data_IF_315992503106
#
_entry.id   IF_315992503106
#
_cell.length_a   1.000
_cell.length_b   1.000
_cell.length_c   1.000
_cell.angle_alpha   90.00
_cell.angle_beta   90.00
_cell.angle_gamma   90.00
#
_symmetry.space_group_name_H-M   'P 1'
#
loop_
_entity.id
_entity.type
_entity.pdbx_description
1 polymer ?
2 polymer ?
3 polymer ?
4 non-polymer ?
5 non-polymer ?
6 water ?
#
# COMPACT_ATOMS: atom_id res chain seq x y z
N UNK A 6 10.86 -12.23 8.63
CA UNK A 6 12.26 -12.58 8.42
C UNK A 6 12.45 -14.01 7.87
N UNK A 7 11.64 -14.95 8.35
CA UNK A 7 11.77 -16.36 7.97
C UNK A 7 11.01 -16.70 6.68
N UNK A 8 11.56 -16.29 5.52
CA UNK A 8 10.91 -16.48 4.21
C UNK A 8 11.27 -17.80 3.51
N UNK A 9 10.37 -18.78 3.58
CA UNK A 9 10.59 -20.08 2.94
C UNK A 9 10.19 -20.08 1.47
N UNK A 10 11.01 -20.71 0.63
CA UNK A 10 10.72 -20.84 -0.78
C UNK A 10 9.90 -22.10 -1.04
N UNK A 11 8.95 -22.01 -1.97
CA UNK A 11 8.04 -23.10 -2.27
C UNK A 11 7.46 -23.74 -1.02
N UNK A 12 7.25 -25.04 -1.06
CA UNK A 12 6.78 -25.77 0.12
C UNK A 12 7.55 -27.06 0.27
N UNK A 13 7.70 -27.51 1.50
CA UNK A 13 8.52 -28.68 1.78
C UNK A 13 7.68 -29.87 2.21
N UNK A 14 7.74 -30.92 1.42
CA UNK A 14 7.05 -32.17 1.75
C UNK A 14 8.10 -33.26 1.94
N UNK A 15 7.72 -34.33 2.65
CA UNK A 15 8.66 -35.43 2.87
C UNK A 15 8.20 -36.74 2.23
N UNK A 16 6.96 -36.76 1.73
CA UNK A 16 6.43 -37.93 1.03
C UNK A 16 7.26 -38.24 -0.22
N UNK A 17 7.05 -39.44 -0.78
CA UNK A 17 7.83 -39.87 -1.94
C UNK A 17 7.41 -39.16 -3.21
N UNK A 18 8.42 -38.68 -3.98
CA UNK A 18 8.29 -37.84 -5.18
C UNK A 18 7.16 -38.26 -6.12
N UNK A 19 7.15 -39.52 -6.54
CA UNK A 19 6.07 -40.04 -7.37
C UNK A 19 4.72 -39.85 -6.69
N UNK A 20 4.69 -40.08 -5.39
CA UNK A 20 3.51 -39.85 -4.55
C UNK A 20 3.11 -38.39 -4.58
N UNK A 21 4.00 -37.56 -4.06
CA UNK A 21 3.94 -36.12 -4.20
C UNK A 21 3.35 -35.73 -5.56
N UNK A 22 4.01 -36.13 -6.64
CA UNK A 22 3.53 -35.86 -7.99
C UNK A 22 2.05 -36.12 -8.13
N UNK A 23 1.64 -37.33 -7.78
CA UNK A 23 0.25 -37.71 -7.95
C UNK A 23 -0.62 -36.79 -7.12
N UNK A 24 -0.17 -36.51 -5.90
CA UNK A 24 -0.95 -35.67 -5.03
C UNK A 24 -1.28 -34.35 -5.74
N UNK A 25 -0.30 -33.82 -6.46
CA UNK A 25 -0.47 -32.55 -7.17
C UNK A 25 -1.41 -32.68 -8.37
N UNK A 26 -1.20 -33.73 -9.17
CA UNK A 26 -2.09 -33.99 -10.31
C UNK A 26 -3.51 -34.08 -9.79
N UNK A 27 -3.66 -34.76 -8.66
CA UNK A 27 -4.96 -34.91 -8.06
C UNK A 27 -5.55 -33.59 -7.65
N UNK A 28 -4.79 -32.84 -6.85
CA UNK A 28 -5.18 -31.49 -6.46
C UNK A 28 -5.61 -30.72 -7.69
N UNK A 29 -4.74 -30.68 -8.70
CA UNK A 29 -4.97 -29.87 -9.88
C UNK A 29 -6.27 -30.24 -10.58
N UNK A 30 -6.51 -31.53 -10.72
CA UNK A 30 -7.75 -32.06 -11.29
C UNK A 30 -8.96 -31.67 -10.43
N UNK A 31 -8.74 -31.58 -9.12
CA UNK A 31 -9.77 -31.13 -8.20
C UNK A 31 -9.97 -29.64 -8.37
N UNK A 32 -8.85 -28.92 -8.31
CA UNK A 32 -8.84 -27.48 -8.53
C UNK A 32 -9.22 -27.17 -9.97
N UNK A 33 -9.31 -28.23 -10.77
CA UNK A 33 -9.74 -28.15 -12.16
C UNK A 33 -8.75 -27.41 -13.06
N UNK A 34 -7.47 -27.69 -12.86
CA UNK A 34 -6.42 -27.21 -13.73
C UNK A 34 -6.09 -28.27 -14.75
N UNK A 35 -5.55 -27.84 -15.88
CA UNK A 35 -5.04 -28.73 -16.89
C UNK A 35 -3.54 -28.53 -16.93
N UNK A 36 -2.80 -29.60 -17.19
CA UNK A 36 -1.36 -29.46 -17.25
C UNK A 36 -0.77 -30.15 -18.46
N UNK A 37 0.52 -29.93 -18.64
CA UNK A 37 1.32 -30.64 -19.64
C UNK A 37 2.52 -31.11 -18.85
N UNK A 38 2.76 -32.42 -18.83
CA UNK A 38 3.95 -32.89 -18.16
C UNK A 38 5.14 -32.61 -19.05
N UNK A 39 6.21 -32.15 -18.44
CA UNK A 39 7.44 -31.88 -19.16
C UNK A 39 8.40 -32.98 -18.72
N UNK A 40 8.10 -33.55 -17.56
CA UNK A 40 8.84 -34.66 -16.99
C UNK A 40 8.44 -34.90 -15.54
N UNK A 41 8.82 -36.04 -14.97
CA UNK A 41 8.40 -36.42 -13.61
C UNK A 41 8.91 -35.52 -12.49
N UNK A 42 9.47 -34.37 -12.82
CA UNK A 42 9.87 -33.42 -11.80
C UNK A 42 9.60 -31.99 -12.24
N UNK A 43 8.84 -31.88 -13.32
CA UNK A 43 8.44 -30.60 -13.88
C UNK A 43 7.10 -30.71 -14.59
N UNK A 44 6.14 -29.86 -14.25
CA UNK A 44 4.92 -29.74 -15.06
C UNK A 44 4.53 -28.26 -15.27
N UNK A 45 3.95 -28.01 -16.43
CA UNK A 45 3.47 -26.69 -16.84
C UNK A 45 1.99 -26.80 -16.55
N UNK A 46 1.50 -26.04 -15.58
CA UNK A 46 0.06 -26.06 -15.25
C UNK A 46 -0.69 -24.77 -15.63
N UNK A 47 -1.97 -24.89 -15.95
CA UNK A 47 -2.76 -23.78 -16.46
C UNK A 47 -4.15 -23.76 -15.88
N UNK A 48 -4.72 -22.57 -15.74
CA UNK A 48 -6.04 -22.41 -15.15
C UNK A 48 -6.87 -21.39 -15.91
N UNK A 49 -7.99 -21.83 -16.45
CA UNK A 49 -8.93 -20.92 -17.07
C UNK A 49 -9.47 -20.00 -15.99
N UNK A 50 -9.89 -18.81 -16.36
CA UNK A 50 -10.38 -17.84 -15.39
C UNK A 50 -11.76 -17.56 -15.88
N UNK A 51 -12.74 -18.01 -15.15
CA UNK A 51 -14.10 -17.83 -15.61
C UNK A 51 -14.60 -16.42 -15.75
N UNK A 52 -14.32 -15.53 -14.79
CA UNK A 52 -14.84 -14.19 -14.98
C UNK A 52 -14.18 -13.57 -16.19
N UNK A 53 -12.86 -13.71 -16.22
CA UNK A 53 -12.02 -13.21 -17.29
C UNK A 53 -11.97 -13.90 -18.65
N UNK A 54 -11.93 -15.23 -18.66
CA UNK A 54 -11.76 -15.96 -19.90
C UNK A 54 -10.30 -16.34 -20.07
N UNK A 55 -9.42 -15.36 -19.88
CA UNK A 55 -8.00 -15.57 -20.01
C UNK A 55 -7.52 -16.68 -19.11
N UNK A 56 -6.32 -17.19 -19.40
CA UNK A 56 -5.69 -18.24 -18.60
C UNK A 56 -4.61 -17.70 -17.73
N UNK A 57 -4.31 -18.42 -16.65
CA UNK A 57 -3.08 -18.20 -15.88
C UNK A 57 -2.23 -19.46 -15.91
N UNK A 58 -0.93 -19.30 -15.93
CA UNK A 58 -0.05 -20.42 -16.06
C UNK A 58 1.10 -20.40 -15.09
N UNK A 59 1.64 -21.53 -14.73
CA UNK A 59 2.82 -21.55 -13.88
C UNK A 59 3.58 -22.87 -13.97
N UNK A 60 4.78 -22.89 -13.39
CA UNK A 60 5.64 -24.07 -13.46
C UNK A 60 5.83 -24.75 -12.11
N UNK A 61 5.62 -26.05 -12.11
CA UNK A 61 5.94 -26.87 -10.96
C UNK A 61 7.26 -27.61 -11.17
N UNK A 62 8.18 -27.41 -10.26
CA UNK A 62 9.42 -28.15 -10.33
C UNK A 62 9.72 -28.81 -8.99
N UNK A 63 9.84 -30.14 -9.00
CA UNK A 63 10.27 -30.84 -7.80
C UNK A 63 11.78 -30.86 -7.66
N UNK A 64 12.22 -30.67 -6.43
CA UNK A 64 13.62 -30.67 -6.06
C UNK A 64 13.83 -31.67 -4.96
N UNK A 65 15.08 -32.01 -4.74
CA UNK A 65 15.45 -32.71 -3.52
C UNK A 65 16.32 -31.73 -2.76
N UNK A 66 16.06 -31.57 -1.47
CA UNK A 66 16.84 -30.65 -0.64
C UNK A 66 17.77 -31.40 0.32
N UNK A 67 17.29 -32.55 0.80
CA UNK A 67 18.11 -33.46 1.60
C UNK A 67 18.14 -34.80 0.91
N UNK A 68 18.07 -35.86 1.71
CA UNK A 68 17.84 -37.20 1.17
C UNK A 68 16.44 -37.63 1.53
N UNK A 69 15.98 -37.25 2.73
CA UNK A 69 14.63 -37.59 3.15
C UNK A 69 13.67 -36.42 3.03
N UNK A 70 14.16 -35.31 2.47
CA UNK A 70 13.34 -34.10 2.38
C UNK A 70 13.30 -33.55 0.96
N UNK A 71 12.13 -33.05 0.56
CA UNK A 71 11.95 -32.47 -0.77
C UNK A 71 11.48 -31.02 -0.74
N UNK A 72 11.46 -30.40 -1.91
CA UNK A 72 10.99 -29.04 -2.04
C UNK A 72 10.28 -28.84 -3.37
N UNK A 73 9.03 -28.41 -3.30
CA UNK A 73 8.25 -28.17 -4.50
C UNK A 73 8.29 -26.69 -4.83
N UNK A 74 8.57 -26.36 -6.08
CA UNK A 74 8.72 -24.96 -6.43
C UNK A 74 7.72 -24.43 -7.45
N UNK A 75 7.26 -23.22 -7.18
CA UNK A 75 6.28 -22.54 -8.01
C UNK A 75 6.94 -21.35 -8.70
N UNK A 76 6.67 -21.20 -10.00
CA UNK A 76 7.24 -20.13 -10.79
C UNK A 76 6.17 -19.59 -11.73
N UNK A 77 6.12 -18.27 -11.89
CA UNK A 77 5.13 -17.61 -12.71
C UNK A 77 5.46 -17.61 -14.21
N UNK A 78 4.44 -17.49 -15.05
CA UNK A 78 4.60 -17.41 -16.51
C UNK A 78 3.68 -16.38 -17.16
N UNK A 79 3.76 -16.28 -18.49
CA UNK A 79 2.95 -15.33 -19.27
C UNK A 79 2.51 -15.96 -20.59
N UNK A 107 -8.45 3.44 -15.34
CA UNK A 107 -9.07 2.23 -15.91
C UNK A 107 -8.29 0.95 -15.61
N UNK A 108 -8.85 0.13 -14.73
CA UNK A 108 -8.16 -1.08 -14.25
C UNK A 108 -8.20 -2.18 -15.29
N UNK A 109 -7.17 -3.05 -15.30
CA UNK A 109 -7.24 -4.20 -16.20
C UNK A 109 -8.07 -5.31 -15.58
N UNK A 110 -8.76 -6.07 -16.41
CA UNK A 110 -9.34 -7.33 -15.95
C UNK A 110 -8.21 -8.29 -16.20
N UNK A 111 -7.80 -9.02 -15.18
CA UNK A 111 -6.60 -9.82 -15.32
C UNK A 111 -5.46 -9.18 -14.57
N UNK A 112 -4.89 -9.93 -13.63
CA UNK A 112 -3.89 -9.40 -12.72
C UNK A 112 -2.90 -10.49 -12.46
N UNK A 113 -1.97 -10.68 -13.39
CA UNK A 113 -1.01 -11.77 -13.33
C UNK A 113 -0.44 -12.12 -11.96
N UNK A 114 0.24 -11.17 -11.33
CA UNK A 114 0.78 -11.45 -10.01
C UNK A 114 -0.26 -11.94 -8.99
N UNK A 115 -1.47 -11.38 -9.00
CA UNK A 115 -2.49 -11.84 -8.06
C UNK A 115 -3.04 -13.21 -8.45
N UNK A 116 -3.19 -13.44 -9.74
CA UNK A 116 -3.73 -14.70 -10.22
C UNK A 116 -2.71 -15.80 -9.94
N UNK A 117 -1.44 -15.47 -10.09
CA UNK A 117 -0.36 -16.36 -9.63
C UNK A 117 -0.61 -16.75 -8.19
N UNK A 118 -0.44 -15.79 -7.28
CA UNK A 118 -0.59 -16.01 -5.86
C UNK A 118 -1.80 -16.88 -5.57
N UNK A 119 -2.93 -16.55 -6.19
CA UNK A 119 -4.14 -17.31 -5.97
C UNK A 119 -4.02 -18.76 -6.44
N UNK A 120 -3.41 -18.96 -7.61
CA UNK A 120 -3.23 -20.31 -8.11
C UNK A 120 -2.34 -21.13 -7.21
N UNK A 121 -1.25 -20.54 -6.75
CA UNK A 121 -0.35 -21.21 -5.82
C UNK A 121 -1.05 -21.49 -4.51
N UNK A 122 -1.80 -20.52 -4.00
CA UNK A 122 -2.52 -20.70 -2.74
C UNK A 122 -3.50 -21.86 -2.79
N UNK A 123 -4.38 -21.85 -3.78
CA UNK A 123 -5.41 -22.88 -3.90
C UNK A 123 -4.82 -24.27 -3.87
N UNK A 124 -3.74 -24.47 -4.61
CA UNK A 124 -3.03 -25.75 -4.63
C UNK A 124 -2.55 -26.13 -3.24
N UNK A 125 -1.63 -25.34 -2.69
CA UNK A 125 -1.12 -25.53 -1.34
C UNK A 125 -2.20 -25.87 -0.31
N UNK A 126 -3.36 -25.22 -0.42
CA UNK A 126 -4.46 -25.49 0.50
C UNK A 126 -4.98 -26.88 0.19
N UNK A 127 -5.35 -27.11 -1.06
CA UNK A 127 -5.75 -28.43 -1.52
C UNK A 127 -4.77 -29.51 -1.05
N UNK A 128 -3.49 -29.29 -1.28
CA UNK A 128 -2.50 -30.24 -0.81
C UNK A 128 -2.54 -30.31 0.71
N UNK A 129 -2.36 -29.16 1.34
CA UNK A 129 -2.29 -29.08 2.79
C UNK A 129 -3.20 -30.14 3.41
N UNK A 130 -4.43 -30.21 2.92
CA UNK A 130 -5.39 -31.19 3.41
C UNK A 130 -6.51 -31.40 2.41
N UNK B 1 -0.05 -26.33 -21.41
CA UNK B 1 -0.89 -27.14 -20.54
C UNK B 1 -2.23 -27.38 -21.20
N UNK B 2 -2.37 -28.59 -21.72
CA UNK B 2 -3.57 -29.00 -22.44
C UNK B 2 -4.21 -30.30 -21.95
N UNK B 3 -3.52 -31.06 -21.10
CA UNK B 3 -4.10 -32.33 -20.65
C UNK B 3 -4.32 -32.46 -19.14
N UNK B 4 -5.17 -33.40 -18.75
CA UNK B 4 -5.51 -33.57 -17.34
C UNK B 4 -5.17 -34.98 -16.81
N UNK B 5 -3.98 -35.46 -17.13
CA UNK B 5 -3.59 -36.83 -16.82
C UNK B 5 -2.18 -36.89 -16.20
N UNK B 6 -1.91 -37.93 -15.40
CA UNK B 6 -0.65 -38.03 -14.64
C UNK B 6 0.41 -38.83 -15.38
N UNK B 17 14.88 -39.21 -9.52
CA UNK B 17 16.03 -38.36 -9.27
C UNK B 17 15.67 -36.88 -9.29
N UNK B 18 14.84 -36.44 -8.31
CA UNK B 18 14.42 -35.02 -8.27
C UNK B 18 15.63 -34.10 -8.27
N UNK B 19 15.77 -33.28 -9.30
CA UNK B 19 16.92 -32.39 -9.41
C UNK B 19 17.23 -31.74 -8.09
N UNK B 20 18.50 -31.78 -7.70
CA UNK B 20 18.95 -31.23 -6.43
C UNK B 20 18.88 -29.71 -6.39
N UNK B 21 18.64 -29.16 -5.21
CA UNK B 21 18.55 -27.73 -5.03
C UNK B 21 19.72 -27.22 -4.19
N UNK B 22 20.37 -26.18 -4.68
CA UNK B 22 21.50 -25.58 -3.98
C UNK B 22 21.11 -25.06 -2.58
N UNK B 26 19.26 -19.38 -1.34
CA UNK B 26 17.98 -19.72 -1.93
C UNK B 26 17.41 -20.99 -1.31
N UNK B 27 16.34 -20.81 -0.54
CA UNK B 27 15.71 -21.88 0.20
C UNK B 27 14.93 -21.19 1.30
N UNK B 28 15.63 -20.29 1.98
CA UNK B 28 15.07 -19.35 2.94
C UNK B 28 15.77 -18.00 2.78
N UNK B 29 15.06 -16.92 3.06
CA UNK B 29 15.60 -15.57 2.91
C UNK B 29 15.27 -14.71 4.13
N UNK B 30 15.87 -13.52 4.19
CA UNK B 30 15.63 -12.56 5.27
C UNK B 30 15.29 -11.17 4.73
N UNK B 35 19.77 -9.02 -2.80
CA UNK B 35 19.94 -8.90 -4.23
C UNK B 35 19.03 -9.82 -5.01
N UNK B 36 18.86 -9.53 -6.31
CA UNK B 36 17.98 -10.33 -7.15
C UNK B 36 18.76 -11.10 -8.21
N UNK B 37 18.41 -12.38 -8.38
CA UNK B 37 18.99 -13.21 -9.42
C UNK B 37 18.00 -13.44 -10.55
N UNK B 48 19.93 -14.44 -1.90
CA UNK B 48 19.57 -13.87 -3.19
C UNK B 48 18.20 -14.41 -3.53
N UNK B 49 17.37 -13.58 -4.15
CA UNK B 49 16.03 -14.03 -4.51
C UNK B 49 16.00 -14.45 -5.97
N UNK B 50 15.15 -15.42 -6.31
CA UNK B 50 15.00 -15.83 -7.70
C UNK B 50 13.78 -15.20 -8.32
N UNK B 51 14.00 -14.26 -9.22
CA UNK B 51 12.90 -13.55 -9.84
C UNK B 51 11.86 -14.53 -10.33
N UNK B 52 10.61 -14.29 -9.95
CA UNK B 52 9.45 -15.00 -10.45
C UNK B 52 9.05 -16.25 -9.66
N UNK B 53 9.78 -16.53 -8.58
CA UNK B 53 9.54 -17.72 -7.77
C UNK B 53 8.78 -17.44 -6.48
N UNK B 54 7.83 -18.32 -6.18
CA UNK B 54 6.98 -18.15 -4.99
C UNK B 54 7.74 -18.35 -3.70
N UNK B 55 7.61 -17.36 -2.82
CA UNK B 55 8.13 -17.43 -1.48
C UNK B 55 6.95 -17.25 -0.54
N UNK B 56 7.14 -17.60 0.72
CA UNK B 56 6.04 -17.57 1.67
C UNK B 56 6.54 -17.68 3.10
N UNK B 57 5.65 -17.38 4.03
CA UNK B 57 5.98 -17.44 5.45
C UNK B 57 5.27 -18.60 6.07
N UNK B 58 5.77 -19.03 7.22
CA UNK B 58 5.10 -20.03 8.04
C UNK B 58 3.68 -19.53 8.29
N UNK B 59 2.69 -20.30 7.85
CA UNK B 59 1.29 -19.90 8.04
C UNK B 59 0.90 -19.88 9.51
N UNK B 60 0.79 -18.68 10.09
CA UNK B 60 0.44 -18.55 11.50
C UNK B 60 -0.85 -17.78 11.68
N UNK B 61 -1.70 -18.28 12.56
CA UNK B 61 -2.93 -17.59 12.93
C UNK B 61 -3.87 -17.44 11.75
N UNK B 62 -4.04 -18.53 11.00
CA UNK B 62 -5.04 -18.57 9.94
C UNK B 62 -4.78 -17.62 8.79
N UNK B 63 -3.59 -17.05 8.73
CA UNK B 63 -3.24 -16.17 7.63
C UNK B 63 -1.96 -16.58 6.91
N UNK B 64 -2.06 -16.61 5.59
CA UNK B 64 -1.01 -17.03 4.71
C UNK B 64 -0.36 -15.80 4.06
N UNK B 65 0.96 -15.73 4.06
CA UNK B 65 1.63 -14.63 3.37
C UNK B 65 2.45 -15.14 2.20
N UNK B 66 2.09 -14.71 0.99
CA UNK B 66 2.88 -15.05 -0.16
C UNK B 66 3.73 -13.87 -0.58
N UNK B 67 4.84 -14.16 -1.24
CA UNK B 67 5.69 -13.11 -1.77
C UNK B 67 6.30 -13.55 -3.07
N UNK B 68 6.75 -12.59 -3.88
CA UNK B 68 7.26 -12.88 -5.21
C UNK B 68 7.72 -11.60 -5.90
N UNK B 69 8.87 -11.68 -6.57
CA UNK B 69 9.44 -10.50 -7.17
C UNK B 69 9.32 -10.61 -8.67
N UNK B 70 8.89 -9.51 -9.30
CA UNK B 70 8.70 -9.50 -10.75
C UNK B 70 9.35 -8.24 -11.35
N UNK B 71 9.58 -8.28 -12.67
CA UNK B 71 10.17 -7.15 -13.38
C UNK B 71 9.16 -6.44 -14.29
N UNK B 72 9.08 -5.12 -14.17
CA UNK B 72 8.44 -4.32 -15.19
C UNK B 72 9.56 -3.51 -15.85
N UNK B 73 9.99 -3.93 -17.03
CA UNK B 73 11.01 -3.16 -17.75
C UNK B 73 12.18 -3.10 -16.79
N UNK B 74 12.70 -1.91 -16.52
CA UNK B 74 13.91 -1.80 -15.70
C UNK B 74 13.68 -1.89 -14.18
N UNK B 75 12.45 -2.14 -13.76
CA UNK B 75 12.13 -2.08 -12.33
C UNK B 75 11.76 -3.42 -11.71
N UNK B 76 11.95 -3.52 -10.41
CA UNK B 76 11.67 -4.75 -9.69
C UNK B 76 10.76 -4.52 -8.51
N UNK B 77 9.52 -5.03 -8.58
CA UNK B 77 8.65 -4.99 -7.41
C UNK B 77 8.49 -6.35 -6.75
N UNK B 78 8.79 -6.39 -5.46
CA UNK B 78 8.58 -7.56 -4.63
C UNK B 78 7.23 -7.50 -3.90
N UNK B 79 6.23 -8.20 -4.42
CA UNK B 79 4.86 -8.10 -3.93
C UNK B 79 4.55 -9.12 -2.84
N UNK B 80 3.99 -8.63 -1.73
CA UNK B 80 3.40 -9.51 -0.72
C UNK B 80 1.89 -9.51 -0.79
N UNK B 81 1.29 -10.68 -0.66
CA UNK B 81 -0.16 -10.79 -0.52
C UNK B 81 -0.47 -11.39 0.83
N UNK B 82 -1.23 -10.64 1.63
CA UNK B 82 -1.77 -11.16 2.88
C UNK B 82 -3.13 -11.82 2.68
N UNK B 83 -3.16 -13.13 2.85
CA UNK B 83 -4.37 -13.91 2.60
C UNK B 83 -4.77 -14.78 3.80
N UNK B 84 -6.08 -14.86 4.08
CA UNK B 84 -6.70 -15.72 5.10
C UNK B 84 -7.00 -17.12 4.58
N UNK B 85 -7.29 -18.04 5.49
CA UNK B 85 -7.66 -19.40 5.08
C UNK B 85 -9.00 -19.77 5.70
N UNK C 26 4.21 27.12 -17.15
CA UNK C 26 5.60 27.35 -16.78
C UNK C 26 6.54 26.21 -17.13
N UNK C 27 7.53 26.01 -16.27
CA UNK C 27 8.63 25.09 -16.50
C UNK C 27 8.41 23.80 -15.71
N UNK C 28 7.82 23.95 -14.53
CA UNK C 28 7.58 22.81 -13.65
C UNK C 28 6.39 22.04 -14.16
N UNK C 29 5.37 22.77 -14.57
CA UNK C 29 4.22 22.19 -15.24
C UNK C 29 4.67 21.39 -16.45
N UNK C 30 5.56 21.97 -17.24
CA UNK C 30 5.95 21.30 -18.47
C UNK C 30 6.78 20.07 -18.21
N UNK C 31 7.64 20.12 -17.20
CA UNK C 31 8.39 18.97 -16.71
C UNK C 31 7.47 17.78 -16.41
N UNK C 32 6.45 18.07 -15.60
CA UNK C 32 5.46 17.07 -15.18
C UNK C 32 4.57 16.52 -16.31
N UNK C 33 4.35 17.31 -17.36
CA UNK C 33 3.59 16.79 -18.48
C UNK C 33 4.48 15.92 -19.36
N UNK C 34 5.75 15.83 -19.02
CA UNK C 34 6.73 15.19 -19.90
C UNK C 34 7.46 14.07 -19.19
N UNK C 35 6.96 13.65 -18.04
CA UNK C 35 7.57 12.54 -17.35
C UNK C 35 6.54 11.52 -16.96
N UNK C 36 6.92 10.26 -17.08
CA UNK C 36 6.00 9.17 -16.83
C UNK C 36 6.09 8.76 -15.37
N UNK C 37 4.99 8.26 -14.84
CA UNK C 37 4.99 7.81 -13.46
C UNK C 37 6.06 6.75 -13.27
N UNK C 38 6.22 5.93 -14.31
CA UNK C 38 7.29 4.96 -14.35
C UNK C 38 8.56 5.58 -13.77
N UNK C 39 8.81 6.81 -14.18
CA UNK C 39 10.08 7.50 -13.92
C UNK C 39 10.48 7.60 -12.46
N UNK C 40 9.50 7.69 -11.56
CA UNK C 40 9.89 7.79 -10.16
C UNK C 40 9.68 6.50 -9.40
N UNK C 41 9.30 5.45 -10.10
CA UNK C 41 9.32 4.16 -9.48
C UNK C 41 10.79 3.89 -9.27
N UNK C 42 11.17 3.44 -8.07
CA UNK C 42 12.58 3.10 -7.84
C UNK C 42 12.91 1.79 -8.53
N UNK C 43 14.17 1.39 -8.49
CA UNK C 43 14.61 0.16 -9.17
C UNK C 43 14.18 -1.09 -8.39
N UNK C 44 14.33 -1.04 -7.08
CA UNK C 44 13.67 -2.03 -6.26
C UNK C 44 12.61 -1.39 -5.38
N UNK C 45 11.60 -2.19 -5.07
CA UNK C 45 10.41 -1.72 -4.38
C UNK C 45 9.67 -2.90 -3.74
N UNK C 46 9.13 -2.68 -2.54
CA UNK C 46 8.19 -3.61 -1.92
C UNK C 46 6.73 -3.08 -1.99
N UNK C 47 5.79 -3.97 -2.24
CA UNK C 47 4.37 -3.62 -2.26
C UNK C 47 3.61 -4.69 -1.48
N UNK C 48 3.10 -4.31 -0.31
CA UNK C 48 2.24 -5.17 0.48
C UNK C 48 0.74 -5.02 0.11
N UNK C 49 0.13 -6.13 -0.28
CA UNK C 49 -1.28 -6.17 -0.63
C UNK C 49 -2.08 -7.02 0.36
N UNK C 50 -3.28 -6.58 0.72
CA UNK C 50 -4.16 -7.39 1.57
C UNK C 50 -5.32 -7.88 0.75
N UNK C 51 -5.71 -9.13 0.98
CA UNK C 51 -6.99 -9.64 0.49
C UNK C 51 -8.06 -8.99 1.36
N UNK C 52 -9.11 -8.45 0.73
CA UNK C 52 -10.17 -7.79 1.49
C UNK C 52 -10.95 -8.72 2.39
N UNK C 53 -10.59 -9.99 2.37
CA UNK C 53 -11.20 -10.95 3.28
C UNK C 53 -10.38 -10.99 4.56
N UNK C 54 -9.40 -10.10 4.67
CA UNK C 54 -8.58 -10.02 5.86
C UNK C 54 -9.31 -9.30 7.02
N UNK C 55 -8.92 -9.62 8.25
CA UNK C 55 -9.50 -9.01 9.42
C UNK C 55 -8.88 -7.65 9.65
N UNK C 56 -9.69 -6.62 9.49
CA UNK C 56 -9.28 -5.28 9.81
C UNK C 56 -8.23 -5.28 10.91
N UNK C 57 -8.54 -5.93 12.03
CA UNK C 57 -7.63 -5.93 13.16
C UNK C 57 -6.30 -6.46 12.68
N UNK C 58 -6.31 -7.69 12.16
CA UNK C 58 -5.09 -8.33 11.68
C UNK C 58 -4.36 -7.49 10.66
N UNK C 59 -5.11 -6.78 9.82
CA UNK C 59 -4.49 -5.95 8.81
C UNK C 59 -3.69 -4.84 9.50
N UNK C 60 -4.35 -4.17 10.44
CA UNK C 60 -3.69 -3.12 11.19
C UNK C 60 -2.28 -3.50 11.66
N UNK C 61 -2.14 -4.67 12.25
CA UNK C 61 -0.84 -5.18 12.66
C UNK C 61 0.11 -5.31 11.47
N UNK C 62 -0.38 -5.90 10.37
CA UNK C 62 0.44 -6.07 9.17
C UNK C 62 0.93 -4.74 8.62
N UNK C 63 0.08 -3.72 8.67
CA UNK C 63 0.54 -2.39 8.29
C UNK C 63 1.73 -2.07 9.16
N UNK C 64 1.54 -2.19 10.47
CA UNK C 64 2.58 -1.86 11.44
C UNK C 64 3.85 -2.70 11.30
N UNK C 65 3.72 -4.03 11.33
CA UNK C 65 4.91 -4.87 11.28
C UNK C 65 5.73 -4.56 10.04
N UNK C 66 5.04 -4.36 8.92
CA UNK C 66 5.67 -4.01 7.65
C UNK C 66 6.10 -2.55 7.55
N UNK C 67 5.79 -1.77 8.59
CA UNK C 67 6.18 -0.37 8.65
C UNK C 67 5.64 0.48 7.52
N UNK C 68 4.40 0.21 7.13
CA UNK C 68 3.73 1.01 6.11
C UNK C 68 2.46 1.59 6.68
N UNK C 69 2.01 2.70 6.10
CA UNK C 69 0.84 3.42 6.58
C UNK C 69 -0.44 3.08 5.79
N UNK C 70 -0.31 2.33 4.70
CA UNK C 70 -1.47 1.89 3.93
C UNK C 70 -1.22 0.61 3.11
N UNK C 71 -2.27 0.06 2.53
CA UNK C 71 -2.13 -1.06 1.61
C UNK C 71 -3.25 -1.11 0.59
N UNK C 72 -2.91 -1.59 -0.61
CA UNK C 72 -3.81 -1.94 -1.72
C UNK C 72 -4.70 -3.08 -1.31
N UNK C 73 -5.95 -3.04 -1.76
CA UNK C 73 -6.89 -4.10 -1.42
C UNK C 73 -7.25 -4.97 -2.60
N UNK C 74 -6.86 -6.24 -2.52
CA UNK C 74 -7.25 -7.23 -3.52
C UNK C 74 -8.54 -7.91 -3.11
N UNK C 75 -9.56 -7.74 -3.94
CA UNK C 75 -10.81 -8.46 -3.72
C UNK C 75 -10.91 -9.70 -4.61
N UNK C 76 -10.79 -10.86 -3.99
CA UNK C 76 -10.70 -12.12 -4.70
C UNK C 76 -11.95 -12.43 -5.55
N UNK C 77 -13.12 -12.11 -5.03
CA UNK C 77 -14.38 -12.44 -5.70
C UNK C 77 -14.60 -11.55 -6.91
N UNK C 78 -14.42 -10.25 -6.75
CA UNK C 78 -14.53 -9.32 -7.86
C UNK C 78 -13.35 -9.50 -8.82
N UNK C 79 -12.36 -10.28 -8.39
CA UNK C 79 -11.12 -10.46 -9.14
C UNK C 79 -10.54 -9.10 -9.50
N UNK C 80 -10.17 -8.30 -8.50
CA UNK C 80 -9.64 -6.98 -8.79
C UNK C 80 -9.09 -6.25 -7.57
N UNK C 81 -8.44 -5.12 -7.84
CA UNK C 81 -8.04 -4.18 -6.79
C UNK C 81 -9.17 -3.20 -6.64
N UNK C 82 -9.68 -3.08 -5.42
CA UNK C 82 -10.91 -2.34 -5.17
C UNK C 82 -10.68 -0.99 -4.51
N UNK C 83 -9.45 -0.78 -4.01
CA UNK C 83 -9.10 0.44 -3.34
C UNK C 83 -7.99 0.29 -2.31
N UNK C 84 -7.92 1.25 -1.40
CA UNK C 84 -6.86 1.32 -0.39
C UNK C 84 -7.41 1.11 1.02
N UNK C 85 -6.62 0.46 1.88
CA UNK C 85 -6.82 0.52 3.32
C UNK C 85 -5.94 1.60 3.98
N UNK C 86 -6.55 2.72 4.37
CA UNK C 86 -5.77 3.83 4.93
C UNK C 86 -6.22 4.13 6.33
N UNK C 87 -5.49 5.01 7.00
CA UNK C 87 -5.80 5.38 8.36
C UNK C 87 -7.20 6.00 8.54
N UNK C 88 -7.74 6.66 7.50
CA UNK C 88 -9.10 7.20 7.60
C UNK C 88 -10.14 6.08 7.74
N UNK C 89 -9.94 5.01 6.99
CA UNK C 89 -10.85 3.88 7.10
C UNK C 89 -10.92 3.31 8.53
N UNK C 90 -9.79 3.12 9.20
CA UNK C 90 -9.81 2.73 10.61
C UNK C 90 -10.55 3.79 11.45
N UNK C 91 -10.29 5.07 11.14
CA UNK C 91 -11.03 6.17 11.77
C UNK C 91 -12.53 6.03 11.52
N UNK C 92 -12.95 5.88 10.27
CA UNK C 92 -14.39 5.75 10.04
C UNK C 92 -15.05 4.64 10.87
N UNK C 93 -14.31 3.57 11.12
CA UNK C 93 -14.81 2.41 11.84
C UNK C 93 -14.83 2.63 13.35
N UNK C 94 -13.76 3.21 13.87
CA UNK C 94 -13.66 3.60 15.27
C UNK C 94 -14.83 4.50 15.65
N UNK C 95 -15.10 5.49 14.80
CA UNK C 95 -16.25 6.38 14.92
C UNK C 95 -17.58 5.62 15.04
N UNK C 96 -17.83 4.69 14.11
CA UNK C 96 -19.07 3.90 14.18
C UNK C 96 -19.28 3.24 15.53
N UNK C 97 -18.27 2.53 16.03
CA UNK C 97 -18.30 1.99 17.38
C UNK C 97 -18.66 3.08 18.40
N UNK C 98 -18.00 4.22 18.30
CA UNK C 98 -18.25 5.33 19.18
C UNK C 98 -19.71 5.81 19.15
N UNK C 99 -20.19 6.12 17.94
CA UNK C 99 -21.58 6.51 17.74
C UNK C 99 -22.56 5.50 18.35
N UNK C 100 -22.06 4.30 18.65
CA UNK C 100 -22.89 3.20 19.12
C UNK C 100 -22.66 2.91 20.58
N UNK C 101 -21.76 3.67 21.18
CA UNK C 101 -21.40 3.48 22.58
C UNK C 101 -20.72 2.14 22.75
N UNK C 102 -20.08 1.68 21.68
CA UNK C 102 -19.40 0.40 21.67
C UNK C 102 -17.91 0.57 21.55
N UNK C 103 -17.41 1.77 21.80
CA UNK C 103 -15.97 2.01 21.71
C UNK C 103 -15.13 0.97 22.48
N UNK C 104 -15.64 0.51 23.61
CA UNK C 104 -14.97 -0.53 24.37
C UNK C 104 -14.67 -1.78 23.51
N UNK C 105 -15.45 -1.98 22.46
CA UNK C 105 -15.34 -3.16 21.60
C UNK C 105 -14.37 -3.01 20.42
N UNK C 106 -14.24 -1.79 19.91
CA UNK C 106 -13.37 -1.53 18.77
C UNK C 106 -12.07 -2.36 18.82
N UNK C 107 -11.39 -2.34 19.96
CA UNK C 107 -10.14 -3.10 20.09
C UNK C 107 -10.36 -4.57 19.74
N UNK C 108 -11.44 -5.14 20.25
CA UNK C 108 -11.67 -6.58 20.25
C UNK C 108 -12.30 -7.21 19.01
N UNK C 109 -12.92 -6.42 18.15
CA UNK C 109 -13.67 -6.98 17.03
C UNK C 109 -12.84 -7.74 15.97
N UNK C 110 -13.53 -8.47 15.09
CA UNK C 110 -12.85 -9.24 14.06
C UNK C 110 -13.64 -9.36 12.76
N UNK C 111 -14.41 -8.34 12.40
CA UNK C 111 -15.05 -8.29 11.09
C UNK C 111 -13.98 -8.12 10.02
N UNK C 112 -14.29 -8.60 8.82
CA UNK C 112 -13.38 -8.51 7.71
C UNK C 112 -13.40 -7.13 7.09
N UNK C 113 -12.28 -6.77 6.47
CA UNK C 113 -12.16 -5.51 5.74
C UNK C 113 -13.29 -5.41 4.72
N UNK C 114 -13.46 -6.48 3.98
CA UNK C 114 -14.59 -6.62 3.08
C UNK C 114 -15.88 -6.13 3.69
N UNK C 115 -16.20 -6.67 4.87
CA UNK C 115 -17.47 -6.38 5.54
C UNK C 115 -17.64 -4.91 5.72
N UNK C 116 -16.67 -4.28 6.38
CA UNK C 116 -16.80 -2.87 6.64
C UNK C 116 -16.85 -1.96 5.40
N UNK C 117 -16.03 -2.24 4.40
CA UNK C 117 -16.12 -1.50 3.14
C UNK C 117 -17.51 -1.65 2.54
N UNK C 118 -18.14 -2.79 2.80
CA UNK C 118 -19.46 -3.06 2.23
C UNK C 118 -20.52 -2.31 3.01
N UNK C 119 -20.41 -2.34 4.33
CA UNK C 119 -21.19 -1.45 5.16
C UNK C 119 -21.31 -0.08 4.49
N UNK C 120 -20.18 0.48 4.08
CA UNK C 120 -20.20 1.81 3.51
C UNK C 120 -20.41 1.85 2.00
N UNK C 121 -20.63 0.69 1.39
CA UNK C 121 -20.81 0.66 -0.05
C UNK C 121 -19.63 1.38 -0.64
N UNK C 122 -18.44 1.13 -0.09
CA UNK C 122 -17.27 1.89 -0.48
C UNK C 122 -16.84 1.60 -1.91
N UNK C 123 -16.95 0.35 -2.36
CA UNK C 123 -16.43 0.01 -3.68
C UNK C 123 -17.29 0.63 -4.75
N UNK C 124 -18.59 0.69 -4.50
CA UNK C 124 -19.49 1.28 -5.46
C UNK C 124 -19.45 2.81 -5.41
N UNK C 125 -19.39 3.38 -4.22
CA UNK C 125 -19.41 4.84 -4.06
C UNK C 125 -18.06 5.57 -4.31
N UNK C 126 -16.98 5.10 -3.71
CA UNK C 126 -15.64 5.62 -3.99
C UNK C 126 -14.75 4.52 -4.59
N UNK C 127 -14.94 4.21 -5.89
CA UNK C 127 -14.19 3.13 -6.53
C UNK C 127 -12.71 3.47 -6.61
N UNK C 128 -11.86 2.46 -6.75
CA UNK C 128 -10.42 2.66 -6.88
C UNK C 128 -10.04 3.70 -7.93
N UNK C 129 -9.15 4.61 -7.55
CA UNK C 129 -8.49 5.52 -8.50
C UNK C 129 -7.05 5.04 -8.72
N UNK C 130 -6.67 4.82 -9.97
CA UNK C 130 -5.33 4.33 -10.23
C UNK C 130 -4.77 4.96 -11.49
N UNK C 131 -3.51 4.69 -11.80
CA UNK C 131 -2.90 5.31 -12.96
C UNK C 131 -1.97 4.35 -13.70
N UNK C 132 -1.68 4.65 -14.96
CA UNK C 132 -0.74 3.85 -15.75
C UNK C 132 0.67 4.34 -15.56
N UNK C 133 1.64 3.41 -15.54
CA UNK C 133 3.07 3.70 -15.53
C UNK C 133 3.42 4.72 -16.60
N UNK C 134 2.56 4.82 -17.60
CA UNK C 134 2.84 5.66 -18.76
C UNK C 134 2.27 7.05 -18.66
N UNK C 135 1.38 7.27 -17.69
CA UNK C 135 0.73 8.57 -17.55
C UNK C 135 1.72 9.60 -17.05
N UNK C 136 1.39 10.87 -17.23
CA UNK C 136 2.30 11.96 -16.88
C UNK C 136 2.28 12.19 -15.38
N UNK C 137 3.28 12.87 -14.86
CA UNK C 137 3.36 13.05 -13.43
C UNK C 137 2.37 14.10 -13.09
N UNK C 138 2.23 15.03 -14.02
CA UNK C 138 1.18 16.02 -14.04
C UNK C 138 -0.15 15.32 -13.84
N UNK C 139 -0.49 14.43 -14.76
CA UNK C 139 -1.71 13.65 -14.62
C UNK C 139 -1.88 13.09 -13.20
N UNK C 140 -0.79 12.56 -12.62
CA UNK C 140 -0.90 11.98 -11.28
C UNK C 140 -1.16 13.05 -10.24
N UNK C 141 -0.57 14.23 -10.43
CA UNK C 141 -0.84 15.30 -9.49
C UNK C 141 -2.30 15.74 -9.52
N UNK C 142 -2.84 15.98 -10.71
CA UNK C 142 -4.25 16.32 -10.81
C UNK C 142 -5.05 15.22 -10.16
N UNK C 143 -4.72 13.99 -10.52
CA UNK C 143 -5.48 12.84 -10.09
C UNK C 143 -5.75 12.90 -8.58
N UNK C 144 -4.66 12.86 -7.80
CA UNK C 144 -4.70 12.88 -6.33
C UNK C 144 -5.50 14.02 -5.74
N UNK C 145 -5.36 15.18 -6.35
CA UNK C 145 -6.05 16.38 -5.91
C UNK C 145 -7.54 16.35 -6.29
N UNK C 146 -7.82 16.24 -7.57
CA UNK C 146 -9.20 16.12 -7.99
C UNK C 146 -9.94 15.13 -7.10
N UNK C 147 -9.42 13.92 -6.96
CA UNK C 147 -10.10 12.90 -6.16
C UNK C 147 -9.89 13.04 -4.66
N UNK C 148 -9.27 14.12 -4.23
CA UNK C 148 -8.96 14.32 -2.83
C UNK C 148 -8.47 13.06 -2.13
N UNK C 149 -7.45 12.41 -2.67
CA UNK C 149 -6.87 11.21 -2.05
C UNK C 149 -5.37 11.40 -1.81
N UNK C 150 -4.76 10.55 -0.99
CA UNK C 150 -3.32 10.72 -0.71
C UNK C 150 -2.46 9.63 -1.35
N UNK C 151 -3.08 8.50 -1.68
CA UNK C 151 -2.38 7.42 -2.35
C UNK C 151 -2.89 7.16 -3.78
N UNK C 152 -1.98 6.79 -4.66
CA UNK C 152 -2.36 6.53 -6.04
C UNK C 152 -1.56 5.38 -6.65
N UNK C 153 -2.21 4.22 -6.77
CA UNK C 153 -1.70 2.97 -7.33
C UNK C 153 -1.25 3.11 -8.76
N UNK C 154 0.00 2.79 -9.05
CA UNK C 154 0.39 2.68 -10.44
C UNK C 154 0.26 1.26 -10.88
N UNK C 155 -0.66 1.06 -11.82
CA UNK C 155 -1.02 -0.26 -12.32
C UNK C 155 -0.73 -0.46 -13.80
N UNK C 156 0.14 -1.41 -14.10
CA UNK C 156 0.42 -1.80 -15.48
C UNK C 156 -0.81 -2.33 -16.21
N UNK C 157 -1.30 -1.60 -17.24
CA UNK C 157 -2.57 -1.95 -17.90
C UNK C 157 -2.48 -3.28 -18.65
N UNK C 158 -1.29 -3.62 -19.13
CA UNK C 158 -1.00 -4.90 -19.75
C UNK C 158 -1.19 -6.08 -18.78
N UNK C 159 -0.47 -6.04 -17.66
CA UNK C 159 -0.52 -7.14 -16.70
C UNK C 159 -1.60 -7.03 -15.63
N UNK C 160 -1.96 -5.79 -15.26
CA UNK C 160 -2.91 -5.53 -14.20
C UNK C 160 -2.26 -5.48 -12.83
N UNK C 161 -0.95 -5.28 -12.84
CA UNK C 161 -0.17 -5.30 -11.62
C UNK C 161 0.05 -3.91 -11.08
N UNK C 162 -0.26 -3.70 -9.82
CA UNK C 162 0.09 -2.46 -9.18
C UNK C 162 1.59 -2.45 -9.01
N UNK C 163 2.26 -1.59 -9.77
CA UNK C 163 3.71 -1.55 -9.71
C UNK C 163 4.18 -0.88 -8.42
N UNK C 164 3.44 0.13 -7.98
CA UNK C 164 3.96 1.02 -6.98
C UNK C 164 2.87 2.04 -6.69
N UNK C 165 2.93 2.69 -5.54
CA UNK C 165 1.93 3.69 -5.15
C UNK C 165 2.49 5.10 -5.07
N UNK C 166 1.83 6.03 -5.71
CA UNK C 166 2.32 7.40 -5.85
C UNK C 166 1.77 8.37 -4.78
N UNK C 167 2.64 8.94 -3.94
CA UNK C 167 2.21 9.98 -2.99
C UNK C 167 2.67 11.39 -3.39
N UNK C 168 2.04 12.42 -2.83
CA UNK C 168 2.50 13.80 -3.04
C UNK C 168 3.96 13.97 -2.66
N UNK C 169 4.34 13.35 -1.54
CA UNK C 169 5.72 13.41 -1.06
C UNK C 169 6.70 12.73 -2.03
N UNK C 170 6.30 11.59 -2.55
CA UNK C 170 7.09 10.96 -3.59
C UNK C 170 7.17 11.87 -4.81
N UNK C 171 6.04 12.38 -5.27
CA UNK C 171 6.01 13.26 -6.44
C UNK C 171 6.84 14.51 -6.25
N UNK C 172 6.70 15.16 -5.09
CA UNK C 172 7.45 16.37 -4.77
C UNK C 172 8.95 16.11 -4.68
N UNK C 173 9.33 15.03 -4.03
CA UNK C 173 10.73 14.75 -3.79
C UNK C 173 11.43 14.59 -5.13
N UNK C 174 10.81 13.85 -6.03
CA UNK C 174 11.36 13.68 -7.37
C UNK C 174 11.56 15.06 -8.02
N UNK C 175 10.48 15.84 -8.13
CA UNK C 175 10.53 17.20 -8.69
C UNK C 175 11.62 18.07 -8.04
N UNK C 176 11.80 17.95 -6.73
CA UNK C 176 12.83 18.75 -6.06
C UNK C 176 14.23 18.51 -6.63
N UNK C 177 14.55 17.26 -6.95
CA UNK C 177 15.83 16.96 -7.56
C UNK C 177 16.05 17.87 -8.78
N UNK C 178 15.11 17.85 -9.70
CA UNK C 178 15.09 18.79 -10.83
C UNK C 178 15.14 20.24 -10.41
N UNK C 179 14.34 20.61 -9.43
CA UNK C 179 14.31 22.00 -9.00
C UNK C 179 15.71 22.54 -8.73
N UNK C 180 16.52 21.76 -8.01
CA UNK C 180 17.84 22.20 -7.57
C UNK C 180 18.91 22.14 -8.65
N UNK C 181 18.77 21.20 -9.57
CA UNK C 181 19.76 21.04 -10.61
C UNK C 181 19.41 21.90 -11.82
N UNK C 182 18.56 22.89 -11.62
CA UNK C 182 18.08 23.67 -12.76
C UNK C 182 17.72 25.08 -12.28
N UNK C 183 17.89 26.08 -13.16
CA UNK C 183 17.68 27.47 -12.74
C UNK C 183 16.27 27.69 -12.25
N UNK C 184 16.12 28.37 -11.12
CA UNK C 184 14.79 28.65 -10.59
C UNK C 184 14.08 29.73 -11.40
N UNK C 185 12.74 29.69 -11.42
CA UNK C 185 11.94 30.79 -11.97
C UNK C 185 11.97 31.97 -11.01
N UNK C 186 11.33 33.07 -11.40
CA UNK C 186 11.34 34.26 -10.57
C UNK C 186 10.61 33.99 -9.25
N UNK C 187 9.39 33.47 -9.38
CA UNK C 187 8.49 33.35 -8.24
C UNK C 187 9.00 32.39 -7.17
N UNK C 188 9.94 31.51 -7.50
CA UNK C 188 10.50 30.60 -6.51
C UNK C 188 11.20 31.34 -5.38
N UNK C 189 11.31 32.66 -5.51
CA UNK C 189 12.00 33.46 -4.51
C UNK C 189 11.04 34.33 -3.71
N UNK C 190 9.89 34.62 -4.29
CA UNK C 190 8.82 35.28 -3.57
C UNK C 190 8.47 34.51 -2.28
N UNK C 191 7.62 35.10 -1.45
CA UNK C 191 7.32 34.49 -0.16
C UNK C 191 5.95 33.83 -0.14
N UNK C 192 5.74 32.94 0.83
CA UNK C 192 4.43 32.39 1.07
C UNK C 192 3.39 33.50 0.98
N UNK C 193 3.63 34.58 1.72
CA UNK C 193 2.69 35.70 1.75
C UNK C 193 2.43 36.32 0.40
N UNK C 194 3.49 36.48 -0.39
CA UNK C 194 3.35 37.01 -1.74
C UNK C 194 2.52 36.05 -2.57
N UNK C 195 2.90 34.78 -2.49
CA UNK C 195 2.35 33.71 -3.29
C UNK C 195 0.93 33.33 -2.89
N UNK C 196 0.65 33.42 -1.59
CA UNK C 196 -0.66 33.06 -1.06
C UNK C 196 -0.85 31.56 -1.20
N UNK C 197 0.17 30.82 -0.82
CA UNK C 197 0.13 29.37 -0.91
C UNK C 197 -0.05 28.71 0.44
N UNK C 198 -1.05 27.85 0.54
CA UNK C 198 -1.37 27.22 1.82
C UNK C 198 -2.75 27.60 2.30
N UNK C 199 -3.11 27.10 3.47
CA UNK C 199 -4.45 27.33 4.00
C UNK C 199 -4.40 28.22 5.23
N UNK C 200 -5.19 29.29 5.18
CA UNK C 200 -5.12 30.37 6.17
C UNK C 200 -6.48 30.80 6.71
N UNK C 201 -7.53 30.13 6.26
CA UNK C 201 -8.87 30.42 6.76
C UNK C 201 -9.45 29.19 7.45
N UNK C 202 -9.94 29.39 8.67
CA UNK C 202 -10.65 28.31 9.35
C UNK C 202 -9.76 27.11 9.59
N UNK C 203 -8.67 27.31 10.31
CA UNK C 203 -7.77 26.22 10.62
C UNK C 203 -8.34 25.33 11.73
N UNK C 204 -8.49 24.06 11.42
CA UNK C 204 -8.94 23.09 12.40
C UNK C 204 -7.80 22.79 13.34
N UNK C 205 -8.02 23.13 14.61
CA UNK C 205 -7.02 22.90 15.66
C UNK C 205 -7.72 22.45 16.92
N UNK C 206 -6.93 21.92 17.82
CA UNK C 206 -7.47 21.50 19.10
C UNK C 206 -6.86 22.37 20.18
N UNK C 207 -7.15 22.03 21.43
CA UNK C 207 -6.49 22.65 22.56
C UNK C 207 -5.85 21.60 23.45
N UNK C 208 -4.74 21.98 24.06
CA UNK C 208 -4.07 21.14 25.04
C UNK C 208 -5.04 20.25 25.80
N UNK C 209 -6.19 20.82 26.18
CA UNK C 209 -7.11 20.14 27.07
C UNK C 209 -8.05 19.22 26.31
N UNK C 210 -8.37 19.61 25.08
CA UNK C 210 -9.37 18.91 24.26
C UNK C 210 -9.37 17.38 24.35
N UNK C 211 -10.58 16.81 24.50
CA UNK C 211 -10.84 15.37 24.59
C UNK C 211 -10.55 14.67 23.26
N UNK C 212 -9.63 13.72 23.28
CA UNK C 212 -9.36 12.90 22.11
C UNK C 212 -10.64 12.63 21.30
N UNK C 213 -11.70 12.19 21.97
CA UNK C 213 -12.98 11.98 21.27
C UNK C 213 -13.41 13.19 20.46
N UNK C 214 -13.02 14.39 20.87
CA UNK C 214 -13.39 15.56 20.12
C UNK C 214 -12.63 15.56 18.80
N UNK C 215 -11.34 15.23 18.86
CA UNK C 215 -10.52 15.27 17.65
C UNK C 215 -11.11 14.31 16.64
N UNK C 216 -11.36 13.08 17.09
CA UNK C 216 -12.11 12.10 16.32
C UNK C 216 -13.26 12.74 15.58
N UNK C 217 -14.18 13.30 16.34
CA UNK C 217 -15.29 13.99 15.72
C UNK C 217 -14.84 14.81 14.53
N UNK C 218 -13.83 15.65 14.72
CA UNK C 218 -13.51 16.64 13.70
C UNK C 218 -12.72 16.07 12.50
N UNK C 219 -11.91 15.07 12.80
CA UNK C 219 -11.21 14.30 11.78
C UNK C 219 -12.18 13.71 10.78
N UNK C 220 -13.19 13.03 11.32
CA UNK C 220 -14.27 12.44 10.54
C UNK C 220 -15.07 13.46 9.72
N UNK C 221 -15.33 14.61 10.33
CA UNK C 221 -16.23 15.59 9.75
C UNK C 221 -15.54 16.49 8.74
N UNK C 222 -14.26 16.74 8.94
CA UNK C 222 -13.59 17.78 8.17
C UNK C 222 -12.63 17.29 7.09
N UNK C 223 -12.10 16.08 7.23
CA UNK C 223 -11.20 15.57 6.22
C UNK C 223 -9.99 16.50 6.15
N UNK C 224 -9.24 16.45 7.23
CA UNK C 224 -7.91 17.00 7.28
C UNK C 224 -7.14 15.88 7.89
N UNK C 225 -5.84 15.87 7.72
CA UNK C 225 -5.05 14.81 8.33
C UNK C 225 -4.63 15.15 9.76
N UNK C 226 -4.08 16.34 9.98
CA UNK C 226 -3.57 16.63 11.32
C UNK C 226 -4.10 17.90 11.97
N UNK C 227 -4.07 17.90 13.29
CA UNK C 227 -4.59 19.01 14.04
C UNK C 227 -3.49 19.64 14.86
N UNK C 228 -3.32 20.95 14.70
CA UNK C 228 -2.40 21.68 15.56
C UNK C 228 -2.98 21.76 16.96
N UNK C 229 -2.20 21.34 17.94
CA UNK C 229 -2.51 21.55 19.35
C UNK C 229 -2.01 22.93 19.80
N UNK C 230 -2.91 23.76 20.30
CA UNK C 230 -2.53 25.13 20.64
C UNK C 230 -2.82 25.45 22.11
N UNK C 231 -2.10 26.42 22.67
CA UNK C 231 -2.39 26.91 24.02
C UNK C 231 -3.44 28.04 24.06
N UNK C 232 -3.68 28.60 25.24
CA UNK C 232 -4.72 29.60 25.39
C UNK C 232 -4.45 30.81 24.50
N UNK C 233 -3.19 31.23 24.48
CA UNK C 233 -2.78 32.36 23.66
C UNK C 233 -2.90 32.07 22.17
N UNK C 234 -2.85 30.77 21.82
CA UNK C 234 -3.11 30.32 20.47
C UNK C 234 -1.84 29.89 19.75
N UNK C 235 -0.79 29.74 20.53
CA UNK C 235 0.48 29.33 20.00
C UNK C 235 0.53 27.81 19.88
N UNK C 236 1.09 27.32 18.77
CA UNK C 236 1.19 25.89 18.55
C UNK C 236 2.23 25.22 19.47
N UNK C 237 1.79 24.24 20.22
CA UNK C 237 2.65 23.52 21.14
C UNK C 237 2.88 22.07 20.64
N UNK C 238 2.00 21.62 19.75
CA UNK C 238 2.11 20.29 19.14
C UNK C 238 1.11 20.10 18.00
N UNK C 239 0.81 18.83 17.72
CA UNK C 239 -0.02 18.44 16.57
C UNK C 239 -0.57 17.03 16.81
N UNK C 240 -1.89 16.88 16.66
CA UNK C 240 -2.51 15.57 16.82
C UNK C 240 -2.98 15.06 15.47
N UNK C 241 -2.55 13.84 15.12
CA UNK C 241 -2.91 13.18 13.86
C UNK C 241 -3.96 12.04 13.98
N UNK C 242 -4.48 11.60 12.84
CA UNK C 242 -5.51 10.55 12.81
C UNK C 242 -4.90 9.30 13.37
N UNK C 243 -3.64 9.11 13.05
CA UNK C 243 -2.90 7.97 13.54
C UNK C 243 -2.93 7.93 15.03
N UNK C 244 -2.67 9.07 15.65
CA UNK C 244 -2.58 9.16 17.10
C UNK C 244 -3.84 8.59 17.72
N UNK C 245 -4.97 9.04 17.20
CA UNK C 245 -6.25 8.53 17.60
C UNK C 245 -6.33 7.00 17.58
N UNK C 246 -6.26 6.38 16.40
CA UNK C 246 -6.40 4.92 16.37
C UNK C 246 -5.29 4.20 17.18
N UNK C 247 -4.09 4.79 17.23
CA UNK C 247 -2.98 4.21 17.98
C UNK C 247 -3.36 4.02 19.43
N UNK C 248 -4.08 5.00 19.94
CA UNK C 248 -4.53 4.99 21.32
C UNK C 248 -5.45 3.81 21.55
N UNK C 249 -6.52 3.73 20.74
CA UNK C 249 -7.48 2.65 20.82
C UNK C 249 -6.84 1.27 20.65
N UNK C 250 -5.99 0.89 21.61
CA UNK C 250 -5.32 -0.41 21.65
C UNK C 250 -4.34 -0.44 22.82
N UNK C 256 -10.41 4.66 25.96
CA UNK C 256 -11.34 5.37 26.83
C UNK C 256 -11.99 6.59 26.16
N UNK C 257 -11.15 7.44 25.56
CA UNK C 257 -11.59 8.50 24.62
C UNK C 257 -12.10 9.83 25.19
N UNK C 258 -12.25 9.92 26.50
CA UNK C 258 -12.71 11.16 27.07
C UNK C 258 -11.49 12.00 27.43
N UNK C 259 -10.31 11.44 27.15
CA UNK C 259 -9.05 11.94 27.65
C UNK C 259 -8.58 13.27 27.06
N UNK C 260 -7.57 13.87 27.69
CA UNK C 260 -6.96 15.08 27.20
C UNK C 260 -6.02 14.75 26.06
N UNK C 261 -6.25 15.40 24.93
CA UNK C 261 -5.34 15.30 23.81
C UNK C 261 -3.89 15.22 24.31
N UNK C 262 -3.57 16.09 25.26
CA UNK C 262 -2.24 16.15 25.87
C UNK C 262 -1.86 14.87 26.59
N UNK C 263 -2.82 14.30 27.31
CA UNK C 263 -2.63 13.05 28.03
C UNK C 263 -2.34 11.91 27.07
N UNK C 264 -3.05 11.92 25.95
CA UNK C 264 -2.92 10.91 24.90
C UNK C 264 -1.54 10.92 24.28
N UNK C 265 -0.97 12.09 24.11
CA UNK C 265 0.30 12.25 23.41
C UNK C 265 1.42 11.53 24.13
N UNK C 266 1.18 11.19 25.39
CA UNK C 266 2.11 10.38 26.16
C UNK C 266 1.77 8.95 25.76
N UNK C 267 2.20 8.59 24.56
CA UNK C 267 1.87 7.33 23.91
C UNK C 267 2.55 7.35 22.54
N UNK C 268 3.68 8.02 22.47
CA UNK C 268 4.43 8.17 21.22
C UNK C 268 5.82 7.54 21.29
N UNK C 274 5.93 14.86 14.03
CA UNK C 274 6.79 16.04 14.21
C UNK C 274 6.11 17.34 13.84
N UNK C 275 6.25 18.35 14.69
CA UNK C 275 5.72 19.68 14.43
C UNK C 275 6.76 20.55 13.75
N UNK C 276 6.43 21.08 12.58
CA UNK C 276 7.34 22.00 11.92
C UNK C 276 6.66 23.29 11.51
N UNK C 277 7.39 24.38 11.71
CA UNK C 277 6.86 25.72 11.62
C UNK C 277 7.41 26.40 10.40
N UNK C 278 6.74 27.46 9.96
CA UNK C 278 7.33 28.36 8.99
C UNK C 278 6.55 29.67 9.03
N UNK C 279 7.13 30.73 8.45
CA UNK C 279 6.54 32.05 8.49
C UNK C 279 6.16 32.56 7.11
N UNK C 280 5.24 33.51 7.03
CA UNK C 280 4.83 34.01 5.72
C UNK C 280 5.94 34.80 5.06
N UNK C 281 6.96 35.18 5.82
CA UNK C 281 8.05 35.94 5.23
C UNK C 281 8.95 35.03 4.41
N UNK C 282 8.78 33.72 4.58
CA UNK C 282 9.68 32.74 3.97
C UNK C 282 9.39 32.42 2.50
N UNK C 283 10.45 32.24 1.73
CA UNK C 283 10.32 32.03 0.29
C UNK C 283 9.84 30.63 -0.04
N UNK C 284 9.11 30.53 -1.15
CA UNK C 284 8.65 29.23 -1.62
C UNK C 284 9.79 28.22 -1.55
N UNK C 285 10.90 28.59 -2.16
CA UNK C 285 12.05 27.73 -2.28
C UNK C 285 12.46 27.23 -0.91
N UNK C 286 12.50 28.15 0.04
CA UNK C 286 12.98 27.80 1.36
C UNK C 286 12.05 26.79 2.00
N UNK C 287 10.74 26.97 1.73
CA UNK C 287 9.70 26.10 2.27
C UNK C 287 9.86 24.67 1.74
N UNK C 288 9.81 24.55 0.41
CA UNK C 288 9.99 23.29 -0.27
C UNK C 288 11.21 22.56 0.26
N UNK C 289 12.35 23.21 0.33
CA UNK C 289 13.52 22.50 0.80
C UNK C 289 13.22 21.85 2.13
N UNK C 290 12.66 22.61 3.08
CA UNK C 290 12.37 22.09 4.42
C UNK C 290 11.37 20.96 4.43
N UNK C 291 10.34 21.09 3.62
CA UNK C 291 9.31 20.09 3.56
C UNK C 291 9.90 18.78 3.05
N UNK C 292 10.69 18.87 1.99
CA UNK C 292 11.33 17.68 1.42
C UNK C 292 12.48 17.09 2.25
N UNK C 293 13.39 17.95 2.68
CA UNK C 293 14.56 17.54 3.45
C UNK C 293 14.18 17.05 4.83
N UNK C 294 13.18 17.73 5.37
CA UNK C 294 12.64 17.50 6.71
C UNK C 294 11.78 16.24 6.83
N UNK C 295 11.18 15.78 5.74
CA UNK C 295 10.44 14.51 5.74
C UNK C 295 8.97 14.61 6.20
N UNK C 296 8.62 15.72 6.86
CA UNK C 296 7.23 16.00 7.24
C UNK C 296 6.25 16.17 6.04
N UNK C 297 4.94 16.20 6.33
CA UNK C 297 3.88 16.34 5.30
C UNK C 297 3.24 17.74 5.26
N UNK C 298 3.59 18.58 6.21
CA UNK C 298 3.13 19.95 6.12
C UNK C 298 3.83 20.83 7.12
N UNK C 299 3.68 22.14 6.92
CA UNK C 299 4.21 23.12 7.85
C UNK C 299 3.07 23.91 8.42
N UNK C 300 3.15 24.17 9.71
CA UNK C 300 2.23 25.09 10.36
C UNK C 300 2.81 26.48 10.25
N UNK C 301 2.09 27.36 9.54
CA UNK C 301 2.51 28.75 9.44
C UNK C 301 2.21 29.41 10.77
N UNK C 302 3.04 30.39 11.12
CA UNK C 302 3.17 30.85 12.48
C UNK C 302 3.67 32.30 12.44
N UNK C 303 3.03 33.19 13.21
CA UNK C 303 3.52 34.56 13.28
C UNK C 303 4.68 34.70 14.27
N UNK C 304 5.10 35.93 14.54
CA UNK C 304 6.29 36.13 15.36
C UNK C 304 6.20 35.50 16.76
N UNK C 305 4.99 35.39 17.31
CA UNK C 305 4.82 34.81 18.63
C UNK C 305 4.25 33.41 18.54
N UNK C 306 4.53 32.72 17.44
CA UNK C 306 4.10 31.33 17.28
C UNK C 306 2.58 31.11 17.21
N UNK C 307 1.81 32.16 17.00
CA UNK C 307 0.37 32.03 16.85
C UNK C 307 0.03 31.50 15.47
N UNK C 308 -0.40 30.24 15.39
CA UNK C 308 -0.65 29.65 14.08
C UNK C 308 -1.53 30.58 13.25
N UNK C 309 -1.20 30.66 11.97
CA UNK C 309 -1.80 31.57 11.01
C UNK C 309 -2.31 30.75 9.85
N UNK C 310 -1.74 29.56 9.69
CA UNK C 310 -2.17 28.66 8.65
C UNK C 310 -1.34 27.39 8.54
N UNK C 311 -1.58 26.67 7.46
CA UNK C 311 -0.90 25.42 7.19
C UNK C 311 -0.52 25.43 5.75
N UNK C 312 0.69 24.98 5.46
CA UNK C 312 1.06 24.69 4.09
C UNK C 312 1.44 23.20 3.99
N UNK C 313 0.79 22.50 3.06
CA UNK C 313 0.89 21.06 2.88
C UNK C 313 1.54 20.67 1.56
N UNK C 314 1.57 19.38 1.28
CA UNK C 314 2.23 18.97 0.08
C UNK C 314 1.34 19.25 -1.08
N UNK C 315 0.05 18.93 -0.95
CA UNK C 315 -0.89 19.24 -2.03
C UNK C 315 -0.78 20.72 -2.35
N UNK C 316 -0.69 21.56 -1.32
CA UNK C 316 -0.57 22.99 -1.54
C UNK C 316 0.60 23.30 -2.45
N UNK C 317 1.79 22.88 -2.02
CA UNK C 317 2.99 23.06 -2.83
C UNK C 317 2.77 22.56 -4.25
N UNK C 318 2.38 21.29 -4.35
CA UNK C 318 2.39 20.58 -5.62
C UNK C 318 1.31 21.05 -6.55
N UNK C 319 0.29 21.69 -5.98
CA UNK C 319 -0.79 22.26 -6.78
C UNK C 319 -0.34 23.55 -7.42
N UNK C 320 0.47 24.29 -6.69
CA UNK C 320 0.88 25.62 -7.09
C UNK C 320 2.00 25.57 -8.13
N UNK C 321 2.98 24.71 -7.90
CA UNK C 321 4.03 24.47 -8.87
C UNK C 321 3.50 23.93 -10.18
N UNK C 322 2.56 23.00 -10.09
CA UNK C 322 2.31 22.06 -11.17
C UNK C 322 0.97 22.26 -11.85
N UNK C 323 -0.10 22.26 -11.07
CA UNK C 323 -1.45 22.45 -11.62
C UNK C 323 -1.66 23.88 -12.11
N UNK C 324 -0.68 24.74 -11.85
CA UNK C 324 -0.81 26.18 -12.04
C UNK C 324 0.19 26.73 -13.06
X LIG D 1 -2.86 8.49 4.10
X LIG D 1 -2.08 7.98 5.29
X LIG D 1 -3.03 9.99 4.04
X LIG D 1 -2.49 7.80 2.82
X LIG D 1 -5.50 9.03 4.82
X LIG D 1 -4.86 10.14 5.63
X LIG D 1 -6.62 8.16 5.37
X LIG D 1 -4.38 8.02 4.28
X LIG D 1 -6.27 8.92 2.08
X LIG D 1 -5.09 8.03 1.76
X LIG D 1 -6.79 9.93 1.08
X LIG D 1 -6.01 9.71 3.45
X LIG D 1 -7.54 8.05 2.47
X LIG D 1 -8.78 8.74 2.49
X LIG D 1 -9.86 7.83 1.97
X LIG D 1 -9.62 7.66 0.58
X LIG D 1 -9.86 6.45 2.59
X LIG D 1 -11.22 6.04 2.71
X LIG D 1 -9.20 5.57 1.55
X LIG D 1 -9.70 4.23 1.63
X LIG D 1 -9.57 6.29 0.25
X LIG D 1 -8.57 6.13 -0.83
X LIG D 1 -7.25 6.36 -0.76
X LIG D 1 -6.63 6.12 -1.94
X LIG D 1 -7.56 5.72 -2.82
X LIG D 1 -7.58 5.30 -4.24
X LIG D 1 -6.46 5.26 -5.00
X LIG D 1 -8.77 4.96 -4.76
X LIG D 1 -9.89 4.99 -4.02
X LIG D 1 -9.95 5.34 -2.72
X LIG D 1 -8.84 5.71 -2.08
X LIG E 1 -0.29 15.04 2.53
X LIG E 1 -0.41 15.34 4.00
X LIG E 1 0.63 15.98 1.80
X LIG E 1 -0.11 13.57 2.20
X LIG E 1 -2.07 17.00 1.73
X LIG E 1 -2.38 17.28 0.29
X LIG E 1 -1.01 17.84 2.40
X LIG E 1 -1.70 15.45 1.88
X LIG E 1 -3.61 17.54 4.09
X LIG E 1 -2.31 17.71 4.82
X LIG E 1 -4.65 16.64 4.73
X LIG E 1 -3.44 17.03 2.56
X LIG E 1 -4.18 18.98 3.65
X LIG E 1 -5.31 19.01 2.77
X LIG E 1 -5.71 20.44 2.54
X LIG E 1 -6.26 20.95 3.75
X LIG E 1 -4.48 21.26 2.23
X LIG E 1 -4.83 22.20 1.20
X LIG E 1 -4.12 21.99 3.52
X LIG E 1 -3.66 23.32 3.26
X LIG E 1 -5.42 21.97 4.31
X LIG E 1 -5.21 21.62 5.74
X LIG E 1 -4.31 20.75 6.25
X LIG E 1 -4.43 20.65 7.60
X LIG E 1 -5.43 21.47 7.99
X LIG E 1 -6.09 21.83 9.28
X LIG E 1 -5.73 21.33 10.50
X LIG E 1 -7.10 22.73 9.19
X LIG E 1 -7.51 23.26 8.03
X LIG E 1 -6.98 22.97 6.83
X LIG E 1 -5.94 22.09 6.76
X LIG F 1 4.68 7.42 2.87
X LIG F 1 5.10 7.76 1.43
X LIG F 1 5.67 7.97 3.88
X LIG F 1 4.55 5.91 3.02
X LIG F 1 6.17 8.85 1.45
X LIG F 1 4.90 8.76 4.92
X LIG F 1 4.54 5.50 4.47
X LIG F 1 3.39 8.08 3.14
X LIG F 1 7.46 8.26 1.65
X LIG F 1 3.88 7.89 5.47
X LIG F 1 4.02 4.17 4.53
#
# INVERSE_FOLDING_TARGET
>A
GPHMGAKWHLGIRSQSKPNDIMLEVYRAMKALSYEWKIINPYHVRVRRQNVKTGKFSKMSLQLYQVDAKSYLLDFKSLTNDEVEQGDDVIMESLTPPPLSVSGVMPLQPTGHHTMEFFEMCAALIIQLAR
>B
MYHQEPYISKPEERFKAPPILPPHLLQVILNKDTGISCDPALLPEPNHVMLNHLYALSIKDGVMVLSATHRYKKKYVTTLLYKPI
>C
MESVAAESAPAPENEHSQETPESNSSVYTTFMKSHRCYDLIPTSSKLVVFDTSLQVKKAFFALVTNGVRAAPLWDSKKQSFVGMLTITDFINILHRYYKSALVQIYELEEHKIETWREVYLQDSFKPLVCISPNASLFDAVSSLIRNKIHRLPVIDPESGNTLYILTHKRILKFLKLFITEFPKPEFMSKSLEELQIGTYANIAMVRTTTPVYVALGIFVQHRVSALPVVDEKGRVVDIYSKFDVINLAAEKTYNNLDVSVTKALQHRSHYFEGVLKCYLHETLEAIINRLVEAEVHRLVVVDEHDVVKGIVSLSDILQALVLTGGEKKP
>D hetero
1 ATP PG O1G O2G O3G PB O1B O2B O3B PA O1A O2A O3A O5' C5' C4' O4' C3' O3' C2' O2' C1' N9 C8 N7 C5 C6 N6 N1 C2 N3 C4
>E hetero
1 ATP PG O1G O2G O3G PB O1B O2B O3B PA O1A O2A O3A O5' C5' C4' O4' C3' O3' C2' O2' C1' N9 C8 N7 C5 C6 N6 N1 C2 N3 C4
>F hetero
1 TAM C C1 C2 C3 C4 C5 C6 N O4 O5 O6
#
